data_IF_768104910969
#
_entry.id   IF_768104910969
#
_cell.length_a   1.000
_cell.length_b   1.000
_cell.length_c   1.000
_cell.angle_alpha   90.00
_cell.angle_beta   90.00
_cell.angle_gamma   90.00
#
_symmetry.space_group_name_H-M   'P 1'
#
loop_
_entity.id
_entity.type
_entity.pdbx_description
1 polymer ?
#
# COMPACT_ATOMS: atom_id res chain seq x y z
N UNK A 1 8.73 20.08 -19.45
CA UNK A 1 9.15 18.88 -19.08
C UNK A 1 8.88 18.58 -17.24
N UNK A 2 7.49 18.61 -17.56
CA UNK A 2 7.21 17.84 -15.65
C UNK A 2 7.72 16.31 -15.66
N UNK A 3 8.34 15.83 -15.18
CA UNK A 3 9.13 14.42 -13.97
C UNK A 3 8.75 14.43 -13.20
N UNK A 4 8.35 12.98 -12.89
CA UNK A 4 8.11 12.97 -11.63
C UNK A 4 9.35 12.10 -11.08
N UNK A 5 9.83 11.74 -9.92
CA UNK A 5 11.42 11.25 -9.56
C UNK A 5 10.98 10.25 -8.61
N UNK A 6 11.06 9.26 -8.40
CA UNK A 6 11.35 8.27 -6.84
C UNK A 6 12.73 7.82 -7.06
N UNK A 7 12.95 7.98 -5.87
CA UNK A 7 14.51 7.11 -5.22
C UNK A 7 14.41 6.40 -4.57
N UNK A 8 15.25 5.35 -4.57
CA UNK A 8 14.91 4.38 -3.63
C UNK A 8 16.30 4.27 -3.26
N UNK A 9 16.87 3.76 -1.57
CA UNK A 9 17.92 2.92 -1.13
C UNK A 9 18.47 1.94 -1.41
N UNK A 10 19.91 1.91 -1.30
CA UNK A 10 20.55 0.31 -1.16
C UNK A 10 19.93 -0.40 0.19
N UNK A 11 19.86 -1.76 -0.42
CA UNK A 11 19.57 -2.76 0.64
C UNK A 11 21.13 -2.61 1.27
N UNK A 12 20.82 -2.53 2.55
CA UNK A 12 22.23 -2.67 3.85
C UNK A 12 22.08 -2.32 5.02
N UNK A 13 21.94 -0.91 5.38
CA UNK A 13 21.96 -0.25 6.44
C UNK A 13 21.29 1.52 6.25
N UNK A 14 19.99 0.87 6.09
CA UNK A 14 19.35 2.40 6.51
C UNK A 14 18.31 2.29 7.83
N UNK A 15 18.22 3.65 7.84
CA UNK A 15 17.42 3.97 8.97
C UNK A 15 16.69 4.90 8.50
N UNK A 16 15.28 4.36 7.46
CA UNK A 16 14.30 5.43 6.87
C UNK A 16 13.87 6.05 7.84
N UNK A 17 13.16 7.20 7.48
CA UNK A 17 12.26 8.27 8.42
C UNK A 17 11.18 7.59 8.40
N UNK A 18 10.51 6.44 8.05
CA UNK A 18 9.05 5.78 8.18
C UNK A 18 9.59 4.87 9.72
N UNK A 19 10.78 4.42 9.54
CA UNK A 19 10.89 3.44 10.64
C UNK A 19 11.14 4.49 11.97
N UNK A 20 11.64 5.06 12.11
CA UNK A 20 11.49 6.17 12.87
C UNK A 20 10.16 6.65 13.45
N UNK A 21 9.34 6.91 12.15
CA UNK A 21 7.45 7.07 13.06
C UNK A 21 7.40 5.84 13.60
N UNK A 22 7.07 4.85 12.79
CA UNK A 22 6.94 3.47 13.71
C UNK A 22 7.25 3.25 14.90
N UNK A 23 8.67 3.20 15.53
CA UNK A 23 9.46 3.43 16.36
C UNK A 23 9.26 4.22 17.03
N UNK A 24 8.43 5.30 16.99
CA UNK A 24 7.64 6.33 18.01
C UNK A 24 6.66 5.46 18.61
N UNK A 25 5.58 5.55 17.63
CA UNK A 25 4.18 4.84 17.73
C UNK A 25 4.17 4.04 18.76
N UNK A 26 5.35 2.85 18.62
CA UNK A 26 5.17 1.48 19.18
C UNK A 26 5.48 1.73 20.80
N UNK A 27 6.54 2.46 20.75
CA UNK A 27 7.10 3.17 22.04
C UNK A 27 5.70 3.77 22.94
N UNK A 28 5.56 4.78 22.29
CA UNK A 28 4.32 5.52 22.58
C UNK A 28 3.14 4.45 22.88
N UNK A 29 2.47 3.65 22.18
CA UNK A 29 1.72 2.88 22.33
C UNK A 29 1.67 1.48 23.39
N UNK A 30 3.19 1.61 24.14
CA UNK A 30 3.51 0.87 24.87
C UNK A 30 2.59 1.05 26.19
N UNK A 31 2.06 0.31 26.85
CA UNK A 31 1.60 0.32 28.54
C UNK A 31 -0.30 1.45 27.78
N UNK A 32 -0.54 1.61 26.92
CA UNK A 32 -1.72 2.57 26.91
C UNK A 32 -2.62 1.72 25.92
N UNK A 33 -3.75 1.02 27.02
CA UNK A 33 -5.38 0.71 26.41
C UNK A 33 -5.51 1.21 25.37
N UNK A 34 -5.66 0.42 24.02
CA UNK A 34 -6.02 0.74 22.86
C UNK A 34 -7.12 -0.26 22.60
N UNK A 35 -8.34 0.37 22.50
CA UNK A 35 -9.59 -0.87 22.31
C UNK A 35 -10.20 -0.33 20.90
N UNK A 36 -10.04 0.53 20.34
CA UNK A 36 -11.00 0.82 18.79
C UNK A 36 -9.71 1.06 17.87
N UNK A 37 -10.09 1.11 16.37
CA UNK A 37 -9.25 2.22 15.44
C UNK A 37 -8.71 3.41 15.66
N UNK A 38 -10.14 4.17 16.01
CA UNK A 38 -10.03 5.49 16.51
C UNK A 38 -9.23 5.83 17.41
N UNK A 39 -8.74 5.20 18.38
CA UNK A 39 -8.11 5.44 19.57
C UNK A 39 -6.44 5.41 18.92
N UNK A 40 -6.38 4.46 17.87
CA UNK A 40 -5.14 4.02 17.22
C UNK A 40 -4.71 5.73 16.40
N UNK A 41 -6.03 6.36 15.92
CA UNK A 41 -5.78 7.74 14.83
C UNK A 41 -5.31 8.38 16.23
N UNK A 42 -5.70 8.63 17.20
CA UNK A 42 -5.63 9.56 18.28
C UNK A 42 -4.03 9.50 18.50
N UNK A 43 -3.92 7.84 19.23
CA UNK A 43 -2.72 8.27 19.50
C UNK A 43 -1.74 8.28 18.23
N UNK A 44 -1.61 7.90 17.30
CA UNK A 44 -0.20 8.49 16.18
C UNK A 44 -0.41 9.51 15.70
N UNK A 45 -1.78 10.33 16.03
CA UNK A 45 -1.55 12.10 15.85
C UNK A 45 -0.87 12.70 16.96
N UNK A 46 -0.64 12.24 18.03
CA UNK A 46 -0.38 12.77 19.31
C UNK A 46 0.97 12.34 19.43
N UNK A 47 1.45 11.11 19.40
CA UNK A 47 2.69 10.31 19.38
C UNK A 47 3.97 11.25 19.82
N UNK A 48 4.34 12.38 19.08
CA UNK A 48 4.86 13.01 18.76
C UNK A 48 5.28 14.40 20.23
N UNK A 49 5.81 14.42 21.58
CA UNK A 49 5.66 15.59 22.39
C UNK A 49 6.43 16.42 22.10
N UNK A 50 7.16 16.39 21.67
CA UNK A 50 8.65 18.30 20.91
C UNK A 50 8.60 18.64 19.78
N UNK A 51 7.45 18.37 18.95
CA UNK A 51 7.33 18.33 17.44
C UNK A 51 5.60 18.42 17.16
N UNK A 52 5.82 19.37 15.94
CA UNK A 52 3.96 19.57 15.23
C UNK A 52 3.53 18.23 15.49
N UNK A 53 2.50 17.39 15.63
CA UNK A 53 1.39 16.72 15.26
C UNK A 53 1.85 16.23 13.97
N UNK A 54 1.80 14.86 14.03
CA UNK A 54 1.54 13.73 12.93
C UNK A 54 0.20 14.12 11.97
N UNK A 55 0.22 14.82 10.72
CA UNK A 55 -0.89 14.72 9.76
C UNK A 55 -1.19 13.44 9.68
N UNK A 56 -2.35 12.96 10.08
CA UNK A 56 -2.94 11.50 10.11
C UNK A 56 -4.15 11.61 9.20
N UNK A 57 -4.29 11.04 7.98
CA UNK A 57 -5.34 10.68 6.79
C UNK A 57 -6.03 9.44 7.21
N UNK A 58 -7.46 9.73 7.99
CA UNK A 58 -7.97 8.65 8.36
C UNK A 58 -8.79 7.98 7.01
N UNK A 59 -8.62 7.14 6.18
CA UNK A 59 -9.01 5.91 5.51
C UNK A 59 -9.90 5.40 5.05
N UNK A 60 -10.92 5.42 4.41
CA UNK A 60 -11.83 4.75 4.41
C UNK A 60 -12.15 3.68 2.89
N UNK A 61 -12.54 2.62 2.98
CA UNK A 61 -12.63 1.72 1.75
C UNK A 61 -12.77 2.35 0.30
N UNK A 62 -13.23 3.66 0.70
CA UNK A 62 -13.64 4.37 -0.52
C UNK A 62 -12.54 4.94 -1.13
N UNK A 63 -11.18 5.12 -0.40
CA UNK A 63 -10.19 5.66 -0.79
C UNK A 63 -9.09 4.67 -1.98
N UNK A 64 -9.73 3.56 -1.72
CA UNK A 64 -9.03 2.32 -2.32
C UNK A 64 -9.58 2.03 -3.61
N UNK A 65 -8.67 1.73 -4.71
CA UNK A 65 -8.85 1.59 -6.17
C UNK A 65 -8.09 0.41 -6.68
N UNK A 66 -8.87 -0.27 -7.81
CA UNK A 66 -8.15 -1.36 -8.00
C UNK A 66 -7.35 -1.30 -9.30
N UNK A 67 -5.94 -1.07 -9.20
CA UNK A 67 -5.41 -0.53 -10.06
C UNK A 67 -4.67 -2.36 -11.24
N UNK A 68 -4.77 -3.13 -10.76
CA UNK A 68 -4.47 -4.60 -11.73
C UNK A 68 -4.56 -4.52 -13.08
N UNK A 69 -6.15 -4.57 -13.42
CA UNK A 69 -6.81 -4.49 -14.48
C UNK A 69 -5.54 -3.21 -15.58
N UNK A 70 -5.00 -2.03 -15.04
CA UNK A 70 -3.51 -1.28 -15.79
C UNK A 70 -2.64 -2.03 -15.88
N UNK A 71 -2.15 -3.04 -15.30
CA UNK A 71 -1.15 -3.32 -15.39
C UNK A 71 -0.78 -4.30 -15.88
N UNK A 72 -2.03 -5.12 -15.81
CA UNK A 72 -2.14 -6.75 -16.31
C UNK A 72 -1.54 -6.69 -17.80
N UNK A 73 -1.56 -6.13 -18.97
CA UNK A 73 -1.31 -5.75 -20.07
C UNK A 73 0.01 -5.14 -20.61
N UNK A 74 1.11 -5.12 -19.48
CA UNK A 74 2.24 -4.16 -19.29
C UNK A 74 3.39 -4.64 -19.16
N UNK A 75 4.35 -4.26 -20.26
CA UNK A 75 5.96 -4.94 -19.90
C UNK A 75 6.37 -4.31 -18.41
N UNK A 76 6.73 -5.22 -17.78
CA UNK A 76 7.42 -4.62 -16.37
C UNK A 76 9.07 -5.61 -16.16
N UNK A 77 9.47 -6.49 -17.54
CA UNK A 77 10.30 -7.72 -17.54
C UNK A 77 11.48 -7.31 -18.26
N UNK A 78 11.68 -6.21 -19.56
CA UNK A 78 12.60 -6.62 -20.05
C UNK A 78 12.73 -4.59 -20.19
N UNK A 79 13.95 -4.28 -20.59
CA UNK A 79 14.09 -2.76 -20.97
C UNK A 79 13.86 -2.40 -22.31
N UNK A 80 14.22 -1.47 -23.16
CA UNK A 80 14.70 -1.37 -24.48
C UNK A 80 15.85 -2.13 -24.91
N UNK A 81 16.97 -2.34 -23.91
CA UNK A 81 18.05 -3.47 -24.81
C UNK A 81 17.53 -4.72 -24.56
N UNK A 82 15.77 -5.23 -24.40
CA UNK A 82 15.81 -6.27 -24.16
C UNK A 82 16.51 -7.18 -22.96
N UNK A 83 17.30 -6.57 -22.14
CA UNK A 83 17.62 -7.11 -21.06
C UNK A 83 17.13 -7.21 -19.65
N UNK A 84 16.77 -7.76 -19.02
CA UNK A 84 16.14 -8.38 -18.04
C UNK A 84 15.82 -7.32 -16.79
N UNK A 85 14.83 -6.54 -16.38
CA UNK A 85 15.24 -5.72 -14.98
C UNK A 85 15.68 -6.20 -13.90
N UNK A 86 16.36 -5.58 -13.36
CA UNK A 86 16.73 -5.90 -11.97
C UNK A 86 16.03 -5.12 -10.85
N UNK A 87 14.90 -5.31 -10.65
CA UNK A 87 13.71 -4.00 -9.89
C UNK A 87 14.44 -3.95 -8.32
N UNK A 88 15.02 -4.77 -7.38
CA UNK A 88 15.95 -4.81 -6.72
C UNK A 88 17.26 -3.95 -6.53
N UNK A 89 17.85 -3.51 -7.48
CA UNK A 89 18.74 -3.01 -7.46
C UNK A 89 18.55 -1.66 -8.24
N UNK A 90 17.28 -1.06 -9.14
CA UNK A 90 16.99 0.22 -9.14
C UNK A 90 16.80 1.25 -8.11
N UNK A 91 17.88 2.53 -8.15
CA UNK A 91 17.67 3.24 -7.38
C UNK A 91 17.28 5.02 -7.60
N UNK A 92 16.74 4.97 -9.04
CA UNK A 92 15.68 5.78 -9.51
C UNK A 92 15.00 5.35 -10.50
N UNK A 93 13.06 5.62 -10.31
CA UNK A 93 12.35 5.30 -11.35
C UNK A 93 12.00 6.88 -12.06
N UNK A 94 12.02 7.55 -12.61
CA UNK A 94 10.91 8.38 -13.16
C UNK A 94 10.36 8.46 -14.51
N UNK A 95 8.82 9.51 -14.63
CA UNK A 95 7.32 8.84 -15.59
C UNK A 95 8.41 10.06 -15.84
N UNK A 96 8.04 10.74 -17.31
CA UNK A 96 7.47 11.85 -18.08
C UNK A 96 6.42 12.26 -18.40
N UNK A 97 5.90 13.64 -18.25
CA UNK A 97 4.40 13.66 -19.21
C UNK A 97 4.59 13.48 -20.33
N UNK A 98 5.82 13.81 -20.98
CA UNK A 98 6.02 13.97 -22.36
C UNK A 98 6.11 12.65 -23.38
N UNK A 99 6.26 11.48 -22.33
CA UNK A 99 6.40 10.76 -22.73
C UNK A 99 5.79 9.67 -21.79
N UNK A 100 4.53 9.01 -22.15
CA UNK A 100 3.65 8.26 -20.89
C UNK A 100 4.12 6.93 -20.52
N UNK A 101 4.50 6.31 -21.95
CA UNK A 101 4.87 4.62 -22.07
C UNK A 101 6.23 4.37 -22.00
N UNK A 102 6.90 5.30 -20.74
CA UNK A 102 8.26 5.05 -20.51
C UNK A 102 8.69 5.30 -19.02
N UNK A 103 9.00 4.32 -18.64
CA UNK A 103 9.40 4.05 -17.23
C UNK A 103 11.16 4.09 -17.10
N UNK A 104 11.62 5.28 -17.07
CA UNK A 104 13.08 5.99 -16.74
C UNK A 104 13.36 5.51 -15.63
N UNK A 105 14.83 4.79 -16.05
CA UNK A 105 15.24 4.04 -14.60
C UNK A 105 17.26 3.92 -14.34
N UNK A 106 17.22 3.88 -13.18
CA UNK A 106 19.13 4.07 -13.11
C UNK A 106 19.27 2.54 -11.70
N UNK A 107 19.96 2.01 -12.02
CA UNK A 107 20.97 0.96 -11.59
C UNK A 107 21.90 2.43 -10.51
N UNK A 108 22.32 3.71 -11.09
CA UNK A 108 23.30 3.95 -10.40
C UNK A 108 22.79 5.33 -10.59
N UNK A 109 22.98 6.32 -9.19
CA UNK A 109 22.47 8.09 -9.75
C UNK A 109 23.15 8.59 -10.90
N UNK A 110 24.69 8.42 -10.83
CA UNK A 110 25.49 8.90 -11.60
C UNK A 110 25.30 7.95 -13.30
N UNK A 111 25.10 7.04 -13.42
CA UNK A 111 24.49 6.67 -14.52
C UNK A 111 23.60 7.52 -15.20
N UNK A 112 23.30 7.25 -16.54
CA UNK A 112 22.06 8.02 -17.99
C UNK A 112 20.87 6.89 -17.27
N UNK A 113 20.01 7.53 -17.32
CA UNK A 113 18.96 6.44 -17.39
C UNK A 113 18.20 5.95 -18.67
N UNK A 114 18.19 4.29 -18.51
CA UNK A 114 17.50 3.36 -19.23
C UNK A 114 15.99 3.51 -19.09
N UNK A 115 15.89 3.06 -20.38
CA UNK A 115 14.27 3.12 -20.20
C UNK A 115 13.66 1.55 -20.76
N UNK A 116 12.71 1.30 -20.09
CA UNK A 116 11.28 0.40 -20.38
C UNK A 116 10.14 0.97 -20.93
N UNK A 117 9.74 0.46 -21.87
CA UNK A 117 8.58 0.82 -22.74
C UNK A 117 7.44 0.01 -22.02
N UNK A 118 6.87 0.97 -21.54
CA UNK A 118 5.82 -0.51 -20.52
C UNK A 118 4.44 -0.90 -21.42
N UNK A 119 4.13 -0.31 -22.43
CA UNK A 119 3.44 -0.47 -23.51
C UNK A 119 3.50 -2.46 -24.14
N UNK A 120 3.26 -3.51 -24.26
CA UNK A 120 3.20 -4.20 -25.19
C UNK A 120 3.15 -4.07 -26.61
N UNK A 121 4.03 -4.15 -27.71
CA UNK A 121 3.57 -3.87 -28.39
C UNK A 121 2.89 -5.33 -29.32
N UNK A 122 1.26 -5.75 -29.20
CA UNK A 122 0.92 -6.86 -29.92
C UNK A 122 1.16 -6.19 -31.39
N UNK A 123 1.93 -7.71 -32.35
CA UNK A 123 1.50 -7.72 -33.55
C UNK A 123 -0.19 -7.65 -34.09
N UNK A 124 -1.06 -7.48 -33.58
CA UNK A 124 -2.37 -7.08 -33.93
C UNK A 124 -2.75 -5.90 -34.85
N UNK A 125 -3.39 -6.17 -35.92
CA UNK A 125 -3.38 -5.35 -37.12
C UNK A 125 -5.24 -4.93 -37.05
N UNK A 126 -5.40 -4.57 -35.31
CA UNK A 126 -6.55 -4.18 -34.78
C UNK A 126 -6.60 -2.48 -34.46
N UNK A 127 -7.86 -2.16 -34.65
CA UNK A 127 -7.98 -0.86 -34.35
C UNK A 127 -7.39 -0.36 -32.89
N UNK A 128 -7.12 0.69 -33.03
CA UNK A 128 -6.75 1.34 -31.44
C UNK A 128 -7.73 1.57 -30.78
N UNK A 129 -8.00 1.02 -29.53
CA UNK A 129 -8.99 0.89 -28.51
C UNK A 129 -8.67 1.80 -27.32
N UNK A 130 -9.08 2.90 -27.38
CA UNK A 130 -9.41 4.11 -26.33
C UNK A 130 -9.77 3.78 -25.39
N UNK A 131 -8.77 3.17 -24.44
CA UNK A 131 -9.22 2.40 -22.97
C UNK A 131 -9.74 3.77 -22.25
N UNK A 132 -10.86 3.76 -22.70
CA UNK A 132 -11.32 4.50 -21.53
C UNK A 132 -11.08 3.74 -20.07
N UNK A 133 -10.43 4.46 -19.24
CA UNK A 133 -10.13 4.25 -17.84
C UNK A 133 -11.21 4.71 -16.94
N UNK A 134 -11.43 3.83 -16.40
CA UNK A 134 -12.59 4.30 -15.14
C UNK A 134 -12.10 3.24 -14.39
N UNK A 135 -11.79 4.06 -12.86
CA UNK A 135 -11.26 3.65 -12.02
C UNK A 135 -12.16 2.95 -10.85
N UNK A 136 -12.17 1.54 -10.60
CA UNK A 136 -12.84 0.89 -9.98
C UNK A 136 -12.58 1.17 -8.53
N UNK A 137 -13.43 1.26 -8.02
CA UNK A 137 -13.01 0.79 -6.04
C UNK A 137 -12.79 -0.27 -5.97
N UNK A 138 -11.92 -0.71 -5.21
CA UNK A 138 -11.06 -1.98 -5.03
C UNK A 138 -12.18 -2.92 -3.88
N UNK A 139 -13.03 -2.21 -3.16
CA UNK A 139 -13.88 -2.56 -2.41
C UNK A 139 -15.57 -2.74 -2.67
N UNK A 140 -16.21 -3.34 -2.80
CA UNK A 140 -17.65 -3.15 -2.88
C UNK A 140 -18.32 -2.98 -1.58
N UNK A 141 -17.69 -3.60 -0.41
CA UNK A 141 -18.42 -3.58 0.34
C UNK A 141 -17.29 -4.14 1.48
N UNK A 142 -17.44 -3.43 3.51
CA UNK A 142 -16.57 -4.19 4.11
C UNK A 142 -15.90 -5.11 3.92
N UNK A 143 -14.74 -5.25 4.30
CA UNK A 143 -14.28 -6.68 4.30
C UNK A 143 -14.46 -7.35 5.44
N UNK A 144 -14.98 -8.27 5.04
CA UNK A 144 -15.49 -9.55 6.59
C UNK A 144 -14.91 -10.23 7.37
N UNK A 145 -14.82 -10.07 8.18
CA UNK A 145 -13.98 -10.61 9.62
C UNK A 145 -14.05 -12.37 9.42
N UNK A 146 -13.25 -13.10 9.76
CA UNK A 146 -13.70 -14.89 9.98
C UNK A 146 -14.34 -14.44 10.79
N UNK A 147 -14.93 -15.81 10.83
CA UNK A 147 -15.92 -16.32 12.56
C UNK A 147 -15.06 -16.21 13.41
N UNK A 148 -14.26 -16.69 13.45
CA UNK A 148 -12.87 -17.32 14.60
C UNK A 148 -12.61 -15.73 15.33
N UNK A 149 -12.05 -14.66 14.17
CA UNK A 149 -11.98 -13.72 14.96
C UNK A 149 -13.38 -12.95 15.33
N UNK A 150 -14.66 -12.90 14.93
CA UNK A 150 -15.59 -12.66 15.63
C UNK A 150 -16.07 -12.85 16.62
N UNK A 151 -16.08 -14.16 16.68
CA UNK A 151 -16.28 -14.89 18.26
C UNK A 151 -15.02 -14.73 19.04
N UNK A 152 -14.07 -14.57 18.63
CA UNK A 152 -13.03 -14.19 19.82
C UNK A 152 -13.33 -12.94 20.43
N UNK A 153 -13.25 -11.32 19.32
CA UNK A 153 -13.89 -10.57 19.91
C UNK A 153 -15.10 -9.82 20.67
N UNK A 154 -15.91 -11.40 19.97
CA UNK A 154 -17.48 -10.95 21.44
C UNK A 154 -16.71 -11.59 22.56
N UNK A 155 -15.77 -12.74 22.51
CA UNK A 155 -15.52 -12.73 24.03
C UNK A 155 -14.72 -12.27 24.74
N UNK A 156 -13.83 -11.51 24.57
CA UNK A 156 -13.26 -10.30 24.81
C UNK A 156 -14.16 -8.95 25.39
N UNK A 157 -15.13 -9.12 24.99
CA UNK A 157 -16.07 -8.22 25.32
C UNK A 157 -17.28 -8.87 26.23
N UNK A 158 -17.11 -9.80 26.66
CA UNK A 158 -18.23 -11.02 27.59
C UNK A 158 -16.88 -11.07 28.90
N UNK A 159 -15.83 -11.26 28.83
CA UNK A 159 -15.00 -11.11 29.98
C UNK A 159 -14.40 -10.04 30.42
N UNK A 160 -14.93 -8.94 29.63
CA UNK A 160 -14.51 -7.48 30.28
C UNK A 160 -13.35 -7.05 30.05
N UNK A 161 -12.60 -7.34 29.29
CA UNK A 161 -11.01 -7.17 28.95
C UNK A 161 -11.62 -5.96 28.41
N UNK A 162 -12.54 -5.72 27.10
CA UNK A 162 -13.34 -4.96 26.59
C UNK A 162 -14.32 -3.92 27.29
N UNK A 163 -14.00 -2.88 27.69
CA UNK A 163 -14.92 -1.95 28.62
C UNK A 163 -16.09 -1.95 27.10
N UNK A 164 -17.25 -2.21 28.16
CA UNK A 164 -18.55 -2.18 27.63
C UNK A 164 -18.75 -0.34 26.63
N UNK A 165 -18.40 0.08 26.68
CA UNK A 165 -18.88 1.71 25.83
C UNK A 165 -18.13 1.34 24.49
N UNK A 166 -17.30 0.33 24.10
CA UNK A 166 -16.58 -0.27 23.16
C UNK A 166 -17.35 -1.57 22.33
N UNK A 167 -18.32 -2.10 23.41
CA UNK A 167 -18.98 -3.04 22.87
C UNK A 167 -19.94 -3.33 21.69
N UNK A 168 -20.40 -2.00 21.59
CA UNK A 168 -21.19 -1.61 20.18
C UNK A 168 -20.43 -1.79 19.17
N UNK A 169 -18.96 -1.33 19.01
CA UNK A 169 -18.60 -1.31 17.60
C UNK A 169 -17.98 -2.42 17.47
N UNK A 170 -17.97 -3.53 18.26
CA UNK A 170 -17.18 -5.17 17.81
C UNK A 170 -18.83 -5.46 17.74
N UNK A 171 -19.73 -5.53 18.31
CA UNK A 171 -21.01 -6.27 17.61
C UNK A 171 -21.40 -5.73 16.45
N UNK A 172 -21.44 -4.59 16.02
CA UNK A 172 -21.32 -4.10 14.54
C UNK A 172 -20.81 -4.70 13.43
N UNK A 173 -19.48 -4.95 13.57
CA UNK A 173 -18.80 -6.17 12.89
C UNK A 173 -19.35 -7.24 11.84
N UNK A 174 -18.92 -7.05 10.47
CA UNK A 174 -19.92 -8.39 9.42
C UNK A 174 -18.33 -9.25 9.89
N UNK A 175 -19.11 -10.76 9.63
CA UNK A 175 -18.49 -11.31 9.55
C UNK A 175 -19.13 -12.80 8.27
N UNK A 176 -17.66 -12.99 7.60
CA UNK A 176 -18.11 -14.41 6.99
C UNK A 176 -17.65 -15.90 7.22
N UNK A 177 -18.66 -16.62 7.30
CA UNK A 177 -18.12 -18.01 7.25
C UNK A 177 -17.14 -18.78 6.28
N UNK A 178 -17.18 -18.00 5.25
CA UNK A 178 -15.79 -18.30 4.41
C UNK A 178 -14.46 -18.25 4.80
N UNK A 179 -13.48 -19.25 4.94
CA UNK A 179 -11.95 -18.93 5.15
C UNK A 179 -11.69 -18.42 4.06
N UNK A 180 -11.10 -17.13 3.85
CA UNK A 180 -10.41 -16.77 3.02
C UNK A 180 -8.67 -17.13 3.15
N UNK A 181 -8.26 -18.03 2.85
CA UNK A 181 -6.82 -18.24 2.93
C UNK A 181 -5.96 -16.69 2.90
N UNK A 182 -5.78 -16.66 3.83
CA UNK A 182 -4.16 -15.15 3.81
C UNK A 182 -3.33 -15.76 2.95
N UNK A 183 -2.87 -15.12 1.65
CA UNK A 183 -1.95 -15.76 0.74
C UNK A 183 -1.30 -14.71 1.70
N UNK A 184 -0.19 -15.20 2.46
CA UNK A 184 1.06 -14.41 2.43
C UNK A 184 1.79 -14.30 1.09
N UNK A 185 2.19 -13.50 0.39
CA UNK A 185 2.77 -13.65 -0.52
C UNK A 185 3.87 -12.73 0.13
N UNK A 186 4.37 -13.22 1.03
CA UNK A 186 5.86 -12.35 1.43
C UNK A 186 6.96 -13.53 0.59
N UNK A 187 7.27 -12.76 -0.41
CA UNK A 187 8.65 -13.20 -1.32
C UNK A 187 9.79 -13.12 -0.36
N UNK A 188 10.22 -13.94 0.33
CA UNK A 188 11.76 -14.17 0.60
C UNK A 188 12.77 -14.09 -0.69
#
# INVERSE_FOLDING_TARGET
MLAETGRFLEQGHTQNEGDSVHALIERESKGKLIYTPDQWFALVRWCKTNKAPYNVVEMTQDDFFNFKPLLDNRNWKKDIRSENMKWNSIKEISVRKDDPNCLYFKYNLKDNATCLHTKIETRSRGRRQVINIELNKLYSQPLPLTEAKCKDLIHLCNTGVIPKEYHRYFKNLKYSSNTYEENSDDPD
#
